data_IF_258203973906
#
_entry.id   IF_258203973906
#
_cell.length_a   1.000
_cell.length_b   1.000
_cell.length_c   1.000
_cell.angle_alpha   90.00
_cell.angle_beta   90.00
_cell.angle_gamma   90.00
#
_symmetry.space_group_name_H-M   'P 1'
#
loop_
_entity.id
_entity.type
_entity.pdbx_description
1 polymer ?
#
# COMPACT_ATOMS: atom_id res chain seq x y z
N UNK A 1 -10.86 -5.64 12.45
CA UNK A 1 -11.01 -6.21 11.38
C UNK A 1 -10.21 -5.56 10.41
N UNK A 2 -9.35 -6.28 9.63
CA UNK A 2 -8.29 -5.16 8.39
C UNK A 2 -9.23 -5.35 7.36
N UNK A 3 -9.70 -4.36 7.06
CA UNK A 3 -10.42 -3.79 5.32
C UNK A 3 -9.32 -3.97 4.53
N UNK A 4 -9.05 -5.37 4.00
CA UNK A 4 -9.12 -5.85 2.55
C UNK A 4 -9.39 -4.79 1.48
N UNK A 5 -8.98 -4.20 0.81
CA UNK A 5 -9.13 -3.19 -0.24
C UNK A 5 -8.37 -3.71 -1.79
N UNK A 6 -9.21 -3.62 -2.70
CA UNK A 6 -8.69 -4.40 -4.20
C UNK A 6 -9.26 -3.24 -4.74
N UNK A 7 -8.39 -2.87 -5.96
CA UNK A 7 -8.38 -1.77 -7.42
C UNK A 7 -8.28 -3.39 -8.64
N UNK A 8 -9.04 -2.75 -9.52
CA UNK A 8 -8.36 -3.37 -10.76
C UNK A 8 -7.72 -2.08 -11.91
N UNK A 9 -6.23 -2.42 -11.84
CA UNK A 9 -5.67 -1.97 -12.89
C UNK A 9 -5.51 -2.13 -14.37
N UNK A 10 -5.62 -1.41 -15.07
CA UNK A 10 -6.18 -2.13 -16.73
C UNK A 10 -5.25 -3.29 -17.05
N UNK A 11 -3.97 -2.88 -17.00
CA UNK A 11 -3.21 -3.72 -17.68
C UNK A 11 -2.72 -4.98 -16.67
N UNK A 12 -2.57 -5.02 -15.43
CA UNK A 12 -2.02 -6.09 -14.52
C UNK A 12 -3.19 -6.79 -13.39
N UNK A 13 -4.29 -6.23 -13.53
CA UNK A 13 -5.70 -6.95 -13.56
C UNK A 13 -5.46 -6.45 -11.64
N UNK A 14 -6.42 -7.31 -10.70
CA UNK A 14 -6.11 -7.26 -9.62
C UNK A 14 -5.16 -7.02 -8.44
N UNK A 15 -5.38 -5.56 -8.00
CA UNK A 15 -4.30 -5.10 -7.01
C UNK A 15 -4.83 -5.29 -5.42
N UNK A 16 -4.26 -5.47 -4.60
CA UNK A 16 -4.39 -5.47 -3.08
C UNK A 16 -3.68 -4.15 -2.39
N UNK A 17 -4.53 -3.41 -1.70
CA UNK A 17 -3.71 -2.42 -0.61
C UNK A 17 -2.83 -3.02 0.32
N UNK A 18 -1.75 -2.18 0.32
CA UNK A 18 -0.67 -2.61 0.98
C UNK A 18 -1.03 -1.44 2.38
N UNK A 19 -1.26 -0.69 2.22
CA UNK A 19 -1.43 0.84 3.49
C UNK A 19 -1.77 1.81 2.72
N UNK A 20 -2.46 2.61 3.81
CA UNK A 20 -2.90 3.85 3.30
C UNK A 20 -1.36 4.98 3.92
N UNK A 21 -1.04 5.82 3.07
CA UNK A 21 0.12 6.89 3.25
C UNK A 21 -0.40 7.86 3.74
N UNK A 22 -1.75 8.44 2.95
CA UNK A 22 -2.21 9.47 3.05
C UNK A 22 -3.77 9.79 2.64
N UNK A 23 -4.32 10.66 2.81
CA UNK A 23 -5.81 9.73 3.03
C UNK A 23 -6.28 10.19 1.46
N UNK A 24 -5.85 10.20 0.37
CA UNK A 24 -6.15 10.45 -1.02
C UNK A 24 -4.49 9.20 -1.76
N UNK A 25 -3.67 8.50 -0.85
CA UNK A 25 -2.74 8.22 -1.78
C UNK A 25 -2.59 6.93 -1.08
N UNK A 26 -2.47 5.69 -1.59
CA UNK A 26 -2.44 4.26 -1.50
C UNK A 26 -1.99 3.63 -2.18
N UNK A 27 -0.57 2.82 -1.21
CA UNK A 27 0.03 2.04 -1.66
C UNK A 27 -0.58 0.35 -2.18
N UNK A 28 -0.29 0.17 -3.17
CA UNK A 28 -0.70 -1.08 -4.34
C UNK A 28 -0.15 -2.02 -4.66
N UNK A 29 -0.25 -3.83 -4.33
CA UNK A 29 0.85 -4.22 -5.12
C UNK A 29 0.03 -5.37 -5.90
N UNK A 30 0.59 -5.73 -6.92
CA UNK A 30 0.03 -6.86 -7.63
C UNK A 30 -0.15 -8.41 -7.01
N UNK A 31 -1.41 -9.21 -7.06
CA UNK A 31 -1.61 -10.31 -6.34
C UNK A 31 -1.27 -11.50 -7.07
N UNK A 32 -1.05 -11.28 -8.80
CA UNK A 32 -1.18 -12.97 -9.53
C UNK A 32 0.41 -12.16 -10.70
N UNK A 33 0.96 -10.98 -10.56
CA UNK A 33 2.28 -10.79 -11.22
C UNK A 33 3.53 -10.83 -10.42
N UNK A 34 4.73 -10.51 -10.73
CA UNK A 34 6.08 -10.60 -10.04
C UNK A 34 5.96 -9.58 -9.31
N UNK A 35 5.30 -9.08 -8.06
CA UNK A 35 5.37 -8.19 -6.82
C UNK A 35 5.59 -6.71 -7.63
N UNK A 36 4.80 -6.13 -8.98
CA UNK A 36 4.68 -5.04 -9.05
C UNK A 36 4.17 -4.20 -7.99
N UNK A 37 4.69 -2.80 -7.68
CA UNK A 37 3.79 -1.61 -6.64
C UNK A 37 3.50 -0.73 -7.13
N UNK A 38 2.40 -0.05 -7.19
CA UNK A 38 1.85 1.14 -7.27
C UNK A 38 1.42 2.39 -6.43
N UNK A 39 1.36 3.41 -6.50
CA UNK A 39 0.92 4.41 -5.39
C UNK A 39 -0.37 4.77 -6.74
N UNK A 40 -1.54 4.72 -5.53
CA UNK A 40 -2.77 4.50 -6.45
C UNK A 40 -3.25 5.93 -5.38
N UNK A 41 -3.47 7.35 -6.58
CA UNK A 41 -4.16 8.52 -5.95
C UNK A 41 -5.34 8.56 -6.67
N UNK A 42 -6.32 8.83 -5.88
CA UNK A 42 -7.42 9.06 -6.21
C UNK A 42 -7.99 10.43 -5.80
N UNK A 43 -8.26 11.18 -7.00
CA UNK A 43 -8.80 12.37 -6.93
C UNK A 43 -10.28 12.77 -7.72
N UNK A 44 -10.50 13.95 -8.23
CA UNK A 44 -12.20 14.76 -8.66
C UNK A 44 -11.62 13.71 -9.88
N UNK A 45 -10.90 14.11 -11.22
CA UNK A 45 -10.22 13.24 -12.16
C UNK A 45 -10.06 11.47 -12.62
N UNK A 46 -10.34 11.41 -11.40
CA UNK A 46 -10.54 9.67 -11.34
C UNK A 46 -9.23 8.97 -10.62
N UNK A 47 -8.58 7.79 -11.21
CA UNK A 47 -7.91 7.62 -10.62
C UNK A 47 -6.53 6.80 -11.03
N UNK A 48 -5.54 7.52 -10.66
CA UNK A 48 -4.05 7.47 -11.30
C UNK A 48 -3.21 6.81 -10.35
N UNK A 49 -2.42 5.82 -11.23
CA UNK A 49 -1.52 4.66 -11.07
C UNK A 49 -0.61 5.05 -11.26
N UNK A 50 0.51 5.29 -10.26
CA UNK A 50 2.36 5.40 -10.47
C UNK A 50 2.80 4.29 -10.26
N UNK A 51 3.58 3.66 -11.02
CA UNK A 51 4.43 2.35 -10.64
C UNK A 51 5.60 3.08 -9.54
N UNK A 52 6.29 2.06 -8.56
CA UNK A 52 7.28 1.96 -7.56
C UNK A 52 8.24 1.58 -7.95
N UNK A 53 9.36 1.54 -7.62
CA UNK A 53 10.19 0.09 -7.11
C UNK A 53 10.11 -0.74 -5.91
N UNK A 54 10.15 -1.90 -5.93
CA UNK A 54 10.35 -2.55 -4.38
C UNK A 54 11.00 -1.74 -3.12
N UNK A 55 12.02 -1.36 -3.91
CA UNK A 55 12.65 -0.33 -2.72
C UNK A 55 12.20 0.61 -2.04
N UNK A 56 11.49 1.40 -3.19
CA UNK A 56 10.44 2.83 -2.80
C UNK A 56 9.35 2.51 -1.57
N UNK A 57 8.55 1.24 -2.84
CA UNK A 57 8.03 0.60 -2.02
C UNK A 57 7.75 0.30 -0.42
N UNK A 58 9.06 -0.22 -0.18
CA UNK A 58 9.96 -1.30 1.20
C UNK A 58 9.53 0.60 1.76
N UNK A 59 10.65 1.52 1.83
CA UNK A 59 10.70 2.85 2.60
C UNK A 59 9.48 3.57 3.23
N UNK A 60 8.60 3.31 1.33
CA UNK A 60 7.27 3.91 2.24
C UNK A 60 6.62 3.71 3.45
N UNK A 61 6.26 2.52 3.17
CA UNK A 61 5.33 1.23 4.09
C UNK A 61 6.68 1.33 5.80
N UNK A 62 7.40 1.16 5.39
CA UNK A 62 8.56 1.59 7.06
C UNK A 62 8.56 3.13 7.56
N UNK A 63 8.30 4.33 6.68
CA UNK A 63 8.08 5.22 7.08
C UNK A 63 6.53 5.43 7.80
N UNK A 64 5.60 4.57 7.10
CA UNK A 64 4.32 4.70 7.70
C UNK A 64 4.32 3.90 9.27
N UNK A 65 5.02 3.00 9.30
CA UNK A 65 5.14 2.12 10.54
C UNK A 65 5.75 3.09 11.45
N UNK A 66 6.63 3.77 11.19
CA UNK A 66 7.28 4.42 11.72
C UNK A 66 6.22 5.90 12.41
N UNK A 67 5.59 6.32 11.55
CA UNK A 67 4.90 7.47 12.20
C UNK A 67 3.62 6.90 12.26
N UNK A 68 2.95 5.94 12.40
CA UNK A 68 2.01 4.96 12.88
C UNK A 68 2.46 5.09 14.70
N UNK A 69 3.92 4.30 15.19
CA UNK A 69 4.51 4.46 16.26
C UNK A 69 4.26 5.72 17.15
N UNK A 70 4.69 6.38 16.47
CA UNK A 70 4.80 7.85 17.02
C UNK A 70 3.10 8.68 17.24
N UNK A 71 2.33 7.96 16.76
CA UNK A 71 0.78 8.69 16.59
C UNK A 71 0.08 7.50 17.54
N UNK A 72 0.80 6.61 18.51
CA UNK A 72 -0.27 5.81 19.34
C UNK A 72 -0.93 4.60 18.55
N UNK A 73 -1.17 4.80 17.32
CA UNK A 73 -1.94 4.08 16.79
C UNK A 73 -1.31 2.35 16.40
N UNK A 74 -1.42 1.91 17.86
CA UNK A 74 -1.16 0.61 17.93
C UNK A 74 -1.46 -0.85 17.10
N UNK A 75 -2.80 -0.80 16.89
CA UNK A 75 -3.85 -1.55 16.02
C UNK A 75 -3.15 -1.35 14.67
N UNK A 76 -3.79 -0.53 14.14
CA UNK A 76 -2.99 -0.02 12.49
C UNK A 76 -0.86 -0.28 12.28
N UNK A 77 -1.13 -0.06 13.28
CA UNK A 77 0.69 -0.22 13.42
C UNK A 77 1.01 -1.90 13.23
N UNK A 78 0.61 -2.13 13.93
CA UNK A 78 -0.06 -4.35 14.03
C UNK A 78 -0.03 -4.22 12.91
N UNK A 79 -1.05 -3.96 12.21
CA UNK A 79 -1.47 -4.83 11.18
C UNK A 79 -0.75 -4.64 9.81
N UNK A 80 -0.33 -3.17 9.75
CA UNK A 80 0.60 -3.06 8.88
C UNK A 80 1.95 -3.58 8.95
N UNK A 81 2.30 -4.05 9.85
CA UNK A 81 3.73 -4.68 10.78
C UNK A 81 3.55 -6.13 9.78
N UNK A 82 2.28 -6.90 9.64
CA UNK A 82 2.02 -7.88 9.19
C UNK A 82 2.33 -7.69 7.78
N UNK A 83 1.47 -7.06 6.74
CA UNK A 83 1.29 -6.78 5.55
C UNK A 83 2.50 -6.60 5.15
N UNK A 84 3.42 -5.73 5.70
CA UNK A 84 5.24 -5.37 5.55
C UNK A 84 5.89 -6.46 5.34
N UNK A 85 5.55 -8.02 6.31
CA UNK A 85 6.53 -9.23 6.57
C UNK A 85 5.92 -10.05 5.41
N UNK A 86 4.58 -10.24 5.20
CA UNK A 86 4.38 -10.72 3.80
C UNK A 86 4.24 -10.53 2.71
N UNK A 87 4.26 -9.05 2.57
CA UNK A 87 5.18 -8.55 1.20
C UNK A 87 7.08 -8.21 0.42
N UNK A 88 7.62 -7.76 1.67
CA UNK A 88 9.04 -7.41 1.38
C UNK A 88 9.75 -8.62 2.38
N UNK A 89 9.48 -9.43 3.21
CA UNK A 89 10.36 -10.51 3.97
C UNK A 89 9.77 -11.61 3.11
#
# INVERSE_FOLDING_TARGET
>A
MSTETYLNHPTFGLLFRVCLIEESRELFATLYAQRLFFLVTTGPDGVQFDPVGRGDARILVENRLRNLRRLGQHQQHTQLQTAYKQTFQ
#
